data_IF_730945635505
#
_entry.id   IF_730945635505
#
_cell.length_a   1.000
_cell.length_b   1.000
_cell.length_c   1.000
_cell.angle_alpha   90.00
_cell.angle_beta   90.00
_cell.angle_gamma   90.00
#
_symmetry.space_group_name_H-M   'P 1'
#
loop_
_entity.id
_entity.type
_entity.pdbx_description
1 polymer ?
#
# COMPACT_ATOMS: atom_id res chain seq x y z
N UNK A 1 -74.14 -15.92 -11.97
CA UNK A 1 -74.04 -14.39 -12.35
C UNK A 1 -73.39 -14.50 -13.57
N UNK A 2 -73.68 -13.90 -15.07
CA UNK A 2 -74.28 -12.51 -15.43
C UNK A 2 -73.35 -11.00 -14.90
N UNK A 3 -73.20 -10.91 -15.79
CA UNK A 3 -73.09 -9.93 -17.18
C UNK A 3 -72.35 -9.02 -17.72
N UNK A 4 -71.36 -9.25 -18.72
CA UNK A 4 -71.34 -8.10 -19.92
C UNK A 4 -69.85 -7.35 -20.46
N UNK A 5 -69.28 -7.69 -21.32
CA UNK A 5 -68.70 -6.57 -22.54
C UNK A 5 -67.75 -5.23 -21.63
N UNK A 6 -66.75 -4.85 -22.92
CA UNK A 6 -66.97 -4.40 -24.40
C UNK A 6 -65.63 -4.90 -24.57
N UNK A 7 -65.47 -5.13 -26.27
CA UNK A 7 -64.54 -4.94 -27.24
C UNK A 7 -65.48 -3.76 -28.28
N UNK A 8 -64.84 -2.80 -28.63
CA UNK A 8 -64.66 -3.05 -30.32
C UNK A 8 -63.15 -2.45 -30.34
N UNK A 9 -62.50 -3.30 -31.51
CA UNK A 9 -62.64 -3.66 -32.96
C UNK A 9 -61.88 -2.54 -33.64
N UNK A 10 -60.16 -2.43 -34.18
CA UNK A 10 -59.89 -2.94 -35.30
C UNK A 10 -59.45 -1.14 -36.14
N UNK A 11 -58.63 -1.48 -36.48
CA UNK A 11 -58.12 -1.38 -37.98
C UNK A 11 -56.54 -1.26 -38.15
N UNK A 12 -56.05 -1.73 -38.85
CA UNK A 12 -54.18 -1.54 -39.25
C UNK A 12 -54.65 -1.27 -40.72
N UNK A 13 -54.00 0.11 -41.44
CA UNK A 13 -53.70 0.51 -42.56
C UNK A 13 -52.37 0.37 -43.18
N UNK A 14 -51.86 -0.63 -44.00
CA UNK A 14 -50.59 -0.26 -44.56
C UNK A 14 -50.39 0.55 -46.21
N UNK A 15 -49.29 0.89 -46.63
CA UNK A 15 -48.87 1.55 -47.41
C UNK A 15 -48.43 3.07 -47.39
N UNK A 16 -47.48 3.91 -48.00
CA UNK A 16 -46.91 3.06 -50.07
C UNK A 16 -45.34 3.97 -49.83
N UNK A 17 -43.92 3.93 -50.09
CA UNK A 17 -43.25 4.28 -50.04
C UNK A 17 -43.30 5.28 -51.55
N UNK A 18 -42.71 6.32 -51.40
CA UNK A 18 -42.79 7.54 -52.72
C UNK A 18 -41.17 8.24 -52.73
N UNK A 19 -40.22 7.32 -53.36
CA UNK A 19 -38.89 7.87 -53.38
C UNK A 19 -39.04 9.56 -54.33
N UNK A 20 -38.49 10.33 -53.83
CA UNK A 20 -37.83 11.63 -54.46
C UNK A 20 -36.72 12.09 -54.41
N UNK A 21 -35.74 12.05 -55.36
CA UNK A 21 -34.63 12.79 -54.91
C UNK A 21 -34.59 14.39 -55.49
N UNK A 22 -33.80 15.22 -54.89
CA UNK A 22 -33.55 16.03 -55.30
C UNK A 22 -32.47 17.28 -54.37
N UNK A 23 -31.67 17.44 -54.56
CA UNK A 23 -30.66 18.41 -54.59
C UNK A 23 -30.06 18.77 -53.46
N UNK A 24 -28.68 18.97 -53.24
CA UNK A 24 -28.04 19.38 -51.42
C UNK A 24 -28.51 20.96 -51.43
N UNK A 25 -28.30 21.14 -50.26
CA UNK A 25 -28.41 22.45 -49.90
C UNK A 25 -28.01 22.62 -48.75
N UNK A 26 -26.42 23.15 -48.39
CA UNK A 26 -26.12 23.20 -47.11
C UNK A 26 -26.62 24.24 -45.89
N UNK A 27 -27.11 23.57 -44.72
CA UNK A 27 -27.40 24.53 -43.83
C UNK A 27 -26.41 25.41 -43.17
N UNK A 28 -27.15 26.64 -42.37
CA UNK A 28 -26.29 27.95 -42.19
C UNK A 28 -25.92 27.07 -40.30
N UNK A 29 -24.26 27.69 -40.25
CA UNK A 29 -23.69 27.39 -39.14
C UNK A 29 -24.84 27.03 -37.79
N UNK A 30 -25.05 26.16 -37.13
CA UNK A 30 -26.05 26.40 -36.04
C UNK A 30 -24.93 26.33 -35.07
N UNK A 31 -25.22 27.18 -34.13
CA UNK A 31 -24.82 27.39 -32.54
C UNK A 31 -24.39 26.36 -31.89
N UNK A 32 -23.32 26.24 -31.34
CA UNK A 32 -23.28 25.60 -30.26
C UNK A 32 -24.05 25.52 -29.11
N UNK A 33 -24.24 23.94 -28.82
CA UNK A 33 -24.97 23.65 -27.46
C UNK A 33 -24.46 24.18 -26.22
N UNK A 34 -24.85 24.98 -25.35
CA UNK A 34 -23.79 25.02 -24.54
C UNK A 34 -23.29 23.75 -23.84
N UNK A 35 -21.95 23.91 -23.41
CA UNK A 35 -21.43 22.98 -22.92
C UNK A 35 -22.15 22.69 -21.64
N UNK A 36 -22.48 21.21 -21.31
CA UNK A 36 -22.57 20.27 -20.56
C UNK A 36 -21.64 20.46 -19.21
N UNK A 37 -22.15 21.15 -17.50
CA UNK A 37 -21.34 20.87 -16.83
C UNK A 37 -20.76 19.78 -16.63
N UNK A 38 -19.47 19.57 -17.17
CA UNK A 38 -19.06 17.89 -16.42
C UNK A 38 -18.92 18.15 -14.93
N UNK A 39 -19.66 17.49 -14.33
CA UNK A 39 -19.71 17.30 -12.76
C UNK A 39 -18.32 17.00 -12.60
N UNK A 40 -17.60 17.48 -12.03
CA UNK A 40 -16.11 17.61 -11.29
C UNK A 40 -16.02 16.16 -10.74
N UNK A 41 -15.41 15.03 -11.53
CA UNK A 41 -15.46 14.34 -11.10
C UNK A 41 -15.38 13.53 -9.29
N UNK A 42 -15.27 12.33 -8.61
CA UNK A 42 -15.30 12.74 -6.99
C UNK A 42 -13.94 13.24 -6.89
N UNK A 43 -12.65 12.86 -7.66
CA UNK A 43 -11.24 13.06 -6.75
C UNK A 43 -11.36 15.12 -7.07
N UNK A 44 -11.70 15.24 -8.09
CA UNK A 44 -12.15 16.77 -7.68
C UNK A 44 -12.95 17.51 -6.63
N UNK A 45 -13.78 16.67 -6.37
CA UNK A 45 -14.65 16.60 -5.42
C UNK A 45 -14.28 16.50 -3.64
N UNK A 46 -13.16 15.41 -4.15
CA UNK A 46 -12.08 15.06 -2.53
C UNK A 46 -10.97 16.33 -2.64
N UNK A 47 -10.55 16.87 -3.79
CA UNK A 47 -9.45 17.64 -3.94
C UNK A 47 -10.35 19.29 -3.56
N UNK A 48 -11.49 19.58 -3.52
CA UNK A 48 -12.32 20.56 -3.07
C UNK A 48 -12.41 20.90 -1.50
N UNK A 49 -13.04 19.37 -1.58
CA UNK A 49 -12.80 19.11 0.55
C UNK A 49 -11.60 18.87 1.27
N UNK A 50 -10.42 18.84 0.40
CA UNK A 50 -9.33 19.05 1.22
C UNK A 50 -8.89 20.33 0.93
N UNK A 51 -9.08 21.12 -0.07
CA UNK A 51 -8.76 22.55 -0.19
C UNK A 51 -9.98 23.58 0.91
N UNK A 52 -10.96 23.33 1.36
CA UNK A 52 -11.64 23.68 2.36
C UNK A 52 -11.30 23.23 3.63
N UNK A 53 -10.20 22.34 3.86
CA UNK A 53 -9.59 22.23 5.12
C UNK A 53 -8.09 23.10 5.12
N UNK A 54 -7.52 23.03 4.23
CA UNK A 54 -6.35 23.94 4.36
C UNK A 54 -6.25 25.12 5.32
N UNK A 55 -5.46 25.82 5.76
CA UNK A 55 -5.38 27.21 6.21
C UNK A 55 -3.92 27.56 5.64
N UNK A 56 -4.45 28.76 4.90
CA UNK A 56 -3.22 29.85 4.42
C UNK A 56 -1.71 29.37 4.96
N UNK A 57 -0.65 29.50 4.39
CA UNK A 57 0.68 29.64 5.07
C UNK A 57 0.31 31.08 5.44
N UNK A 58 1.49 31.51 6.40
CA UNK A 58 1.72 32.71 6.58
C UNK A 58 1.96 33.69 6.03
N UNK A 59 1.76 33.39 4.99
CA UNK A 59 2.46 34.35 3.31
C UNK A 59 0.89 34.49 2.84
N UNK A 60 -0.50 33.96 3.03
CA UNK A 60 -1.73 34.05 2.44
C UNK A 60 -1.83 33.17 0.83
N UNK A 61 -0.36 32.47 0.74
CA UNK A 61 -0.52 31.08 -0.52
C UNK A 61 -1.83 30.14 0.62
N UNK A 62 -3.12 29.95 -0.44
CA UNK A 62 -3.36 28.48 0.15
C UNK A 62 -3.29 27.54 -1.23
N UNK A 63 -2.71 26.47 -0.77
CA UNK A 63 -1.74 25.17 -1.94
C UNK A 63 -3.06 25.04 -2.47
N UNK A 64 -2.50 24.86 -4.13
CA UNK A 64 -3.82 24.52 -4.97
C UNK A 64 -3.22 22.56 -5.30
N UNK A 65 -4.60 21.66 -5.60
CA UNK A 65 -3.92 21.02 -6.03
C UNK A 65 -3.91 20.44 -7.35
N UNK A 66 -2.22 19.93 -7.36
CA UNK A 66 -1.88 20.10 -8.94
C UNK A 66 -2.70 18.31 -9.33
N UNK A 67 -3.71 18.85 -10.35
CA UNK A 67 -4.17 17.61 -11.30
C UNK A 67 -3.01 17.28 -12.38
N UNK A 68 -2.34 16.68 -12.06
CA UNK A 68 -0.90 16.32 -13.41
C UNK A 68 -1.97 15.42 -14.37
N UNK A 69 -1.89 15.70 -15.57
CA UNK A 69 -1.84 15.14 -16.55
C UNK A 69 -1.38 14.75 -16.92
N UNK A 70 0.02 14.38 -16.76
CA UNK A 70 1.22 14.13 -17.03
C UNK A 70 1.37 12.98 -17.75
N UNK A 71 1.76 13.17 -19.27
CA UNK A 71 2.12 11.98 -20.60
C UNK A 71 3.30 11.15 -20.16
N UNK A 72 3.12 9.88 -19.91
CA UNK A 72 4.57 9.13 -19.61
C UNK A 72 4.92 9.06 -20.83
N UNK A 73 6.18 9.48 -21.09
CA UNK A 73 7.16 9.21 -22.63
C UNK A 73 7.71 8.00 -22.35
N UNK A 74 7.63 7.06 -22.60
CA UNK A 74 8.19 5.77 -22.24
C UNK A 74 7.78 4.34 -22.22
N UNK A 75 6.04 4.22 -22.90
CA UNK A 75 5.37 2.79 -23.00
C UNK A 75 6.59 1.90 -24.52
N UNK A 76 7.85 1.52 -23.69
CA UNK A 76 8.81 0.24 -24.08
C UNK A 76 7.55 -1.08 -23.58
N UNK A 77 6.95 -1.80 -23.59
CA UNK A 77 6.32 -2.76 -23.28
C UNK A 77 6.97 -3.48 -22.52
N UNK A 78 6.87 -3.90 -20.99
CA UNK A 78 7.30 -5.16 -20.30
C UNK A 78 6.49 -5.80 -19.85
N UNK A 79 6.03 -6.39 -20.17
CA UNK A 79 5.36 -7.63 -19.80
C UNK A 79 6.42 -8.14 -18.24
N UNK A 80 5.79 -7.57 -17.33
CA UNK A 80 6.51 -7.65 -16.08
C UNK A 80 6.30 -7.06 -14.55
N UNK A 81 6.04 -7.15 -13.63
CA UNK A 81 5.82 -6.18 -12.05
C UNK A 81 7.10 -5.47 -12.11
N UNK A 82 7.69 -4.04 -11.98
CA UNK A 82 7.96 -3.26 -11.93
C UNK A 82 8.29 -2.73 -10.57
N UNK A 83 9.71 -1.99 -10.35
CA UNK A 83 9.76 -1.28 -8.77
C UNK A 83 10.11 0.27 -9.32
N UNK A 84 9.93 1.32 -8.55
CA UNK A 84 10.29 2.66 -8.79
C UNK A 84 10.77 2.85 -7.51
N UNK A 85 11.98 3.97 -7.44
CA UNK A 85 12.12 5.09 -6.13
C UNK A 85 11.59 5.67 -5.43
N UNK A 86 10.98 5.97 -4.82
CA UNK A 86 10.50 7.02 -4.20
C UNK A 86 10.87 8.11 -3.73
N UNK A 87 10.49 9.03 -4.18
CA UNK A 87 10.58 10.58 -4.81
C UNK A 87 10.40 11.51 -4.41
N UNK A 88 10.60 12.75 -3.79
CA UNK A 88 9.88 13.73 -3.44
C UNK A 88 9.68 13.83 -2.17
N UNK A 89 9.81 13.96 -1.12
CA UNK A 89 9.54 13.81 0.23
C UNK A 89 8.68 14.60 0.54
N UNK A 90 7.27 13.74 1.50
CA UNK A 90 6.34 13.92 1.67
C UNK A 90 6.46 14.37 3.34
N UNK A 91 4.99 15.35 3.68
CA UNK A 91 4.64 15.50 5.05
C UNK A 91 5.03 14.62 6.33
N UNK A 92 5.46 14.96 7.02
CA UNK A 92 5.63 13.77 8.64
C UNK A 92 3.92 13.83 8.68
N UNK A 93 3.03 12.54 9.21
CA UNK A 93 1.92 12.17 9.65
C UNK A 93 1.65 11.49 10.43
N UNK A 94 0.94 11.38 11.34
CA UNK A 94 0.51 10.59 12.90
C UNK A 94 -1.02 10.22 12.33
N UNK A 95 -1.43 10.23 11.27
CA UNK A 95 -2.53 9.09 10.94
C UNK A 95 -2.46 8.62 9.73
N UNK A 96 -2.69 7.18 9.55
CA UNK A 96 -2.62 6.49 8.34
C UNK A 96 -3.61 7.03 7.38
N UNK A 97 -5.13 7.53 7.85
CA UNK A 97 -6.13 7.97 6.48
C UNK A 97 -5.04 9.65 6.16
N UNK A 98 -4.70 10.39 6.68
CA UNK A 98 -3.95 11.55 5.96
C UNK A 98 -3.07 11.31 5.18
N UNK A 99 -2.04 10.17 5.80
CA UNK A 99 -1.19 9.60 4.93
C UNK A 99 -1.25 9.35 3.54
N UNK A 100 -2.28 8.12 3.50
CA UNK A 100 -3.14 7.52 2.36
C UNK A 100 -3.68 8.15 1.56
N UNK A 101 -4.79 9.55 1.88
CA UNK A 101 -5.30 10.51 0.91
C UNK A 101 -3.69 11.58 0.66
N UNK A 102 -2.97 11.54 1.02
CA UNK A 102 -1.76 12.17 0.59
C UNK A 102 -1.71 11.29 -0.46
N UNK A 103 -1.11 9.76 -0.32
CA UNK A 103 -0.50 8.87 -1.07
C UNK A 103 -1.39 8.70 -2.09
N UNK A 104 -2.42 8.99 -2.38
CA UNK A 104 -3.12 8.85 -3.90
C UNK A 104 -3.20 10.26 -4.84
N UNK A 105 -2.66 11.34 -3.76
CA UNK A 105 -2.00 12.49 -5.01
C UNK A 105 -0.63 12.64 -5.50
N UNK A 106 -0.25 12.05 -4.37
CA UNK A 106 1.36 11.83 -4.53
C UNK A 106 2.09 9.93 -4.37
N UNK A 107 2.24 9.43 -5.63
CA UNK A 107 1.75 8.28 -5.31
C UNK A 107 3.50 7.64 -5.29
N UNK A 108 4.41 8.60 -5.86
CA UNK A 108 5.86 7.86 -5.77
C UNK A 108 6.45 8.83 -4.60
N UNK A 109 5.70 9.56 -3.61
CA UNK A 109 6.40 9.80 -2.41
C UNK A 109 7.30 9.06 -1.66
N UNK A 110 8.57 9.90 -1.36
CA UNK A 110 9.44 9.36 -0.49
C UNK A 110 8.91 9.75 1.16
N UNK A 111 8.65 8.57 2.36
CA UNK A 111 8.25 8.97 3.44
C UNK A 111 9.72 9.90 4.12
N UNK A 112 9.00 10.94 4.71
CA UNK A 112 10.27 12.04 5.60
C UNK A 112 11.40 11.26 6.15
N UNK A 113 12.71 11.85 5.79
CA UNK A 113 13.87 11.21 6.19
C UNK A 113 14.42 10.07 5.16
N UNK A 114 13.85 9.35 4.69
CA UNK A 114 13.59 8.38 3.90
C UNK A 114 14.50 8.86 2.64
N UNK A 115 15.26 7.97 1.81
CA UNK A 115 16.30 8.28 0.63
C UNK A 115 17.17 9.17 0.35
N UNK A 116 17.64 9.56 1.99
CA UNK A 116 19.08 10.23 1.73
C UNK A 116 20.29 9.02 1.18
N UNK A 117 20.42 9.37 0.34
CA UNK A 117 21.95 8.33 -0.80
C UNK A 117 22.79 9.21 -0.20
N UNK A 118 22.92 9.90 0.20
CA UNK A 118 24.38 10.62 0.61
C UNK A 118 24.56 10.04 2.50
N UNK A 119 23.52 9.52 2.82
CA UNK A 119 23.50 8.81 4.19
C UNK A 119 24.71 7.82 4.32
N UNK A 120 25.78 8.33 5.70
CA UNK A 120 26.13 6.94 6.14
C UNK A 120 26.16 6.66 7.22
N UNK A 121 26.10 5.73 7.31
CA UNK A 121 25.71 4.81 8.69
C UNK A 121 26.98 5.10 9.77
N UNK A 122 26.68 5.47 10.94
CA UNK A 122 27.46 5.79 12.02
C UNK A 122 28.05 3.97 12.87
N UNK A 123 28.84 4.36 13.59
CA UNK A 123 29.50 3.52 14.14
C UNK A 123 28.35 2.46 15.41
N UNK A 124 27.15 3.46 15.91
CA UNK A 124 26.50 2.97 16.78
C UNK A 124 25.49 2.44 15.82
N UNK A 125 24.74 2.84 14.58
CA UNK A 125 24.00 2.18 14.08
C UNK A 125 24.70 1.87 12.72
N UNK A 126 25.18 0.85 12.34
CA UNK A 126 26.16 0.32 11.42
C UNK A 126 25.41 0.23 10.06
N UNK A 127 24.56 -0.36 10.04
CA UNK A 127 23.15 -1.11 8.86
C UNK A 127 22.56 -0.14 8.98
N UNK A 128 22.14 0.44 7.42
CA UNK A 128 20.95 0.99 6.57
C UNK A 128 19.14 0.11 7.18
N UNK A 129 18.51 0.64 7.37
CA UNK A 129 17.42 0.54 7.02
C UNK A 129 16.11 0.61 5.71
N UNK A 130 15.80 -0.85 5.34
CA UNK A 130 15.24 -0.64 3.94
C UNK A 130 13.73 -1.18 4.69
N UNK A 131 12.41 -0.09 3.99
CA UNK A 131 11.31 -0.52 4.62
C UNK A 131 10.67 -0.36 3.49
N UNK A 132 9.53 -2.09 3.72
CA UNK A 132 8.95 -2.29 2.80
C UNK A 132 6.98 -2.42 2.94
N UNK A 133 6.38 -1.87 1.87
CA UNK A 133 5.09 -1.19 2.29
C UNK A 133 4.38 -2.68 2.44
N UNK A 134 2.84 -2.81 2.35
CA UNK A 134 2.04 -3.77 2.18
C UNK A 134 1.35 -3.76 0.83
N UNK A 135 -0.05 -4.71 0.66
CA UNK A 135 -0.61 -4.86 -0.50
C UNK A 135 -1.77 -3.26 -0.58
N UNK A 136 -2.05 -2.98 -1.42
CA UNK A 136 -2.32 -1.65 -2.06
C UNK A 136 -1.70 -0.18 -1.48
N UNK A 137 -0.58 -0.89 -0.80
CA UNK A 137 -0.10 0.84 -0.26
C UNK A 137 0.86 0.85 -0.97
N UNK A 138 1.78 2.31 -0.56
CA UNK A 138 2.75 2.49 -1.08
C UNK A 138 4.58 2.99 -0.24
N UNK A 139 5.61 3.46 -0.47
CA UNK A 139 6.45 3.92 0.63
C UNK A 139 5.98 5.03 1.21
N UNK A 140 5.34 5.86 1.01
CA UNK A 140 4.47 6.81 1.74
C UNK A 140 3.96 6.40 2.82
N UNK A 141 2.97 5.81 2.44
CA UNK A 141 1.47 5.88 3.40
C UNK A 141 1.66 5.20 5.14
N UNK A 142 2.78 3.82 3.92
CA UNK A 142 3.36 2.71 4.96
C UNK A 142 3.83 3.53 6.12
N UNK A 143 4.86 4.60 5.84
CA UNK A 143 5.64 4.68 6.50
C UNK A 143 6.07 6.08 6.87
N UNK A 144 4.87 7.39 6.81
CA UNK A 144 5.00 8.51 7.09
C UNK A 144 5.36 9.25 8.39
N UNK A 145 5.13 8.29 9.60
CA UNK A 145 5.05 8.19 10.96
C UNK A 145 6.60 7.67 10.99
N UNK A 146 6.46 6.45 10.78
CA UNK A 146 7.92 5.62 11.58
C UNK A 146 8.85 6.09 10.91
N UNK A 147 9.05 6.67 9.36
CA UNK A 147 10.55 6.57 9.04
C UNK A 147 11.34 7.91 9.38
N UNK A 148 10.16 9.28 9.47
CA UNK A 148 10.68 10.15 10.09
C UNK A 148 11.48 9.83 11.62
N UNK A 149 10.92 9.33 12.38
CA UNK A 149 11.46 8.99 13.85
C UNK A 149 12.51 8.18 13.75
N UNK A 150 12.53 7.02 12.75
CA UNK A 150 13.72 5.97 12.41
C UNK A 150 14.90 7.16 12.13
N UNK A 151 14.81 8.08 11.25
CA UNK A 151 15.91 8.48 10.85
C UNK A 151 16.21 9.70 11.69
N UNK A 152 15.29 10.31 12.58
CA UNK A 152 15.73 10.92 13.76
C UNK A 152 16.52 10.38 14.93
N UNK A 153 16.64 9.35 15.15
CA UNK A 153 17.02 7.88 15.95
C UNK A 153 18.30 7.78 15.36
N UNK A 154 18.76 8.11 14.19
CA UNK A 154 20.49 8.38 13.48
C UNK A 154 20.38 7.58 12.85
N UNK A 155 19.32 6.24 11.90
CA UNK A 155 19.81 5.60 11.05
C UNK A 155 19.75 6.16 9.84
N UNK A 156 20.14 5.82 8.54
CA UNK A 156 20.19 5.88 7.36
C UNK A 156 19.07 5.22 7.10
N UNK A 157 17.95 5.68 6.06
CA UNK A 157 16.33 5.14 5.85
C UNK A 157 16.37 5.09 4.07
N UNK A 158 16.02 3.91 4.48
CA UNK A 158 15.74 4.09 3.08
C UNK A 158 14.21 3.10 2.21
N UNK A 159 13.41 3.40 1.59
CA UNK A 159 12.19 3.15 1.13
C UNK A 159 12.25 3.47 -0.35
N UNK A 160 11.26 2.52 -0.98
CA UNK A 160 11.11 2.09 -2.95
C UNK A 160 9.55 1.34 -3.10
N UNK A 161 8.81 1.71 -3.95
CA UNK A 161 7.75 1.25 -4.20
C UNK A 161 7.74 -0.10 -4.98
N UNK A 162 7.73 -0.66 -4.81
CA UNK A 162 7.72 -2.57 -6.03
C UNK A 162 5.72 -3.27 -6.12
N UNK A 163 6.27 -3.82 -6.85
CA UNK A 163 5.12 -4.92 -7.11
C UNK A 163 4.14 -4.36 -7.87
N UNK A 164 4.69 -3.02 -8.51
CA UNK A 164 3.92 -2.47 -9.55
C UNK A 164 3.80 -3.10 -10.93
N UNK A 165 2.52 -3.28 -11.62
CA UNK A 165 1.65 -3.89 -12.33
C UNK A 165 0.89 -3.66 -12.87
N UNK A 166 0.71 -3.01 -14.50
CA UNK A 166 -0.71 -2.36 -14.79
C UNK A 166 -2.00 -3.51 -15.31
N UNK A 167 -3.02 -2.87 -15.13
CA UNK A 167 -3.88 -3.64 -15.02
C UNK A 167 -3.78 -5.38 -15.93
N UNK A 168 -3.71 -4.46 -17.12
CA UNK A 168 -3.23 -5.24 -18.04
C UNK A 168 -2.32 -6.24 -18.19
N UNK A 169 -1.30 -6.12 -17.18
CA UNK A 169 -0.42 -6.90 -17.31
C UNK A 169 -0.22 -7.80 -15.85
N UNK A 170 -1.41 -7.69 -15.53
CA UNK A 170 -1.41 -9.31 -13.88
C UNK A 170 -2.10 -8.13 -12.95
N UNK A 171 -1.46 -6.89 -13.00
CA UNK A 171 -1.65 -5.88 -11.39
C UNK A 171 -3.47 -5.93 -11.19
N UNK A 172 -4.41 -6.13 -12.36
CA UNK A 172 -5.49 -6.42 -12.03
C UNK A 172 -6.32 -4.42 -11.39
N UNK A 173 -7.30 -4.57 -10.87
CA UNK A 173 -7.64 -3.13 -10.87
C UNK A 173 -7.75 -2.38 -9.71
N UNK A 174 -6.81 -2.65 -9.11
CA UNK A 174 -5.99 -2.07 -7.69
C UNK A 174 -5.00 -1.39 -8.50
N UNK A 175 -4.31 -1.99 -9.94
CA UNK A 175 -3.33 -1.09 -10.08
C UNK A 175 -3.83 0.53 -11.01
N UNK A 176 -4.94 0.27 -11.12
CA UNK A 176 -6.43 1.83 -11.36
C UNK A 176 -5.84 2.98 -10.71
N UNK A 177 -5.41 2.53 -9.64
CA UNK A 177 -5.67 3.73 -8.48
C UNK A 177 -4.07 4.13 -8.12
N UNK A 178 -4.05 5.41 -8.35
CA UNK A 178 -2.63 6.14 -7.79
C UNK A 178 -2.04 5.79 -6.41
N UNK A 179 -1.21 5.03 -6.31
CA UNK A 179 -0.10 5.05 -5.04
C UNK A 179 -0.63 3.51 -4.64
N UNK A 180 -1.28 2.49 -5.47
CA UNK A 180 -1.93 1.25 -4.65
C UNK A 180 -0.73 0.30 -5.92
N UNK A 181 0.18 0.26 -4.97
CA UNK A 181 1.26 -1.11 -5.63
C UNK A 181 1.55 -2.42 -4.31
N UNK A 182 2.23 -2.85 -5.49
CA UNK A 182 2.27 -5.06 -3.99
C UNK A 182 1.09 -5.62 -4.48
N UNK A 183 1.09 -5.25 -5.95
CA UNK A 183 -0.16 -6.39 -6.82
C UNK A 183 0.66 -7.16 -8.09
N UNK A 184 1.92 -7.01 -8.43
CA UNK A 184 2.29 -8.41 -8.79
C UNK A 184 3.21 -8.91 -7.96
N UNK A 185 3.53 -10.55 -9.04
CA UNK A 185 4.13 -11.23 -8.17
C UNK A 185 5.00 -10.96 -7.10
N UNK A 186 4.74 -11.71 -5.97
CA UNK A 186 6.09 -11.83 -4.78
C UNK A 186 6.84 -12.01 -5.36
N UNK A 187 7.35 -13.27 -5.92
CA UNK A 187 8.78 -13.27 -6.47
C UNK A 187 9.57 -12.45 -7.37
N UNK A 188 8.89 -11.58 -8.11
CA UNK A 188 9.25 -10.36 -8.59
C UNK A 188 9.40 -9.53 -7.57
N UNK A 189 8.71 -8.92 -6.89
CA UNK A 189 8.86 -8.23 -5.71
C UNK A 189 10.00 -8.16 -4.55
N UNK A 190 10.37 -9.63 -4.60
CA UNK A 190 11.49 -10.25 -3.88
C UNK A 190 13.03 -10.03 -4.94
N UNK A 191 13.11 -9.99 -5.91
CA UNK A 191 14.23 -9.77 -7.10
C UNK A 191 14.20 -8.08 -7.04
N UNK A 192 13.25 -7.34 -7.07
CA UNK A 192 13.09 -5.66 -7.04
C UNK A 192 13.53 -5.53 -5.79
N UNK A 193 13.45 -6.30 -4.93
CA UNK A 193 14.01 -6.21 -3.15
C UNK A 193 15.36 -6.45 -3.53
N UNK A 194 15.86 -7.15 -3.62
CA UNK A 194 17.53 -7.93 -3.74
C UNK A 194 18.11 -6.56 -4.49
N UNK A 195 17.70 -6.12 -5.74
CA UNK A 195 18.58 -5.03 -6.38
C UNK A 195 18.64 -3.58 -5.59
N UNK A 196 17.37 -3.46 -4.99
CA UNK A 196 17.40 -2.18 -4.05
C UNK A 196 18.08 -2.36 -2.86
N UNK A 197 18.43 -3.54 -2.34
CA UNK A 197 19.42 -3.48 -1.01
C UNK A 197 20.59 -3.45 -1.47
N UNK A 198 21.11 -4.21 -2.68
CA UNK A 198 22.39 -3.96 -3.30
C UNK A 198 22.28 -2.60 -3.60
N UNK A 199 21.68 -1.75 -4.15
CA UNK A 199 22.03 -0.17 -4.26
C UNK A 199 21.92 0.31 -2.76
N UNK A 200 21.40 0.49 -2.09
CA UNK A 200 21.22 0.76 -0.56
C UNK A 200 23.03 0.08 -0.26
N UNK A 201 23.02 -0.63 -0.12
CA UNK A 201 24.21 -1.25 0.46
C UNK A 201 25.93 -0.75 -0.33
N UNK A 202 25.59 -0.71 -1.64
CA UNK A 202 26.72 0.41 -2.58
C UNK A 202 26.55 1.25 -1.73
N UNK A 203 25.73 2.31 -1.63
CA UNK A 203 25.59 3.62 -1.64
C UNK A 203 26.41 4.21 0.16
N UNK A 204 25.76 3.50 0.78
CA UNK A 204 25.97 3.36 2.32
C UNK A 204 27.29 2.44 2.86
N UNK A 205 27.73 2.11 1.79
CA UNK A 205 29.01 0.76 2.27
C UNK A 205 28.75 -0.06 2.94
N UNK A 206 27.68 -0.22 3.70
CA UNK A 206 27.10 -1.46 4.43
C UNK A 206 27.53 -2.66 3.80
N UNK A 207 27.74 -3.66 4.81
CA UNK A 207 27.81 -5.33 4.39
C UNK A 207 26.58 -5.61 4.67
N UNK A 208 25.30 -5.45 5.23
CA UNK A 208 24.06 -5.56 5.74
C UNK A 208 22.98 -4.56 5.72
N UNK A 209 21.99 -5.30 5.74
CA UNK A 209 20.69 -4.27 6.15
C UNK A 209 19.79 -4.64 7.14
N UNK A 210 18.93 -4.03 7.91
CA UNK A 210 18.23 -3.86 8.43
C UNK A 210 17.18 -3.82 8.14
N UNK A 211 15.82 -4.70 7.80
CA UNK A 211 14.36 -4.44 7.13
C UNK A 211 13.31 -4.53 8.07
N UNK A 212 12.52 -3.19 7.85
CA UNK A 212 11.39 -3.08 8.53
C UNK A 212 10.15 -3.37 7.75
N UNK A 213 9.49 -4.20 7.76
CA UNK A 213 8.28 -4.31 6.82
C UNK A 213 6.64 -4.45 7.29
N UNK A 214 5.64 -4.25 6.53
CA UNK A 214 4.20 -4.05 6.92
C UNK A 214 3.35 -5.00 5.98
N UNK A 215 2.77 -5.72 6.64
CA UNK A 215 1.88 -6.68 5.95
C UNK A 215 2.16 -7.78 4.41
N UNK A 216 2.42 -7.59 3.38
CA UNK A 216 2.84 -8.12 2.45
C UNK A 216 4.50 -8.05 2.39
N UNK A 217 4.66 -6.81 2.85
CA UNK A 217 6.26 -6.62 2.77
C UNK A 217 7.42 -7.92 3.30
N UNK A 218 5.89 -8.61 4.47
CA UNK A 218 6.85 -9.89 5.26
C UNK A 218 7.12 -11.04 4.55
N UNK A 219 6.46 -11.72 3.79
CA UNK A 219 6.76 -12.58 2.48
C UNK A 219 7.55 -12.24 1.38
N UNK A 220 7.94 -11.03 1.10
CA UNK A 220 8.60 -10.20 0.36
C UNK A 220 10.23 -10.43 0.74
N UNK A 221 10.09 -10.02 1.93
CA UNK A 221 11.21 -9.85 2.97
C UNK A 221 11.96 -11.61 3.34
N UNK A 222 10.75 -12.35 3.25
CA UNK A 222 11.07 -13.70 3.38
C UNK A 222 11.79 -14.53 1.91
N UNK A 223 10.59 -14.04 0.89
CA UNK A 223 11.36 -15.11 -0.25
C UNK A 223 12.60 -14.39 -0.64
N UNK A 224 12.75 -13.12 -0.49
CA UNK A 224 14.34 -12.48 -0.54
C UNK A 224 15.49 -13.35 -0.04
N UNK A 225 15.30 -13.38 1.81
CA UNK A 225 15.99 -13.86 2.55
C UNK A 225 16.32 -15.48 1.98
N UNK A 226 15.11 -16.03 1.12
CA UNK A 226 15.57 -18.11 1.10
C UNK A 226 15.82 -18.03 -0.09
N UNK A 227 15.29 -17.32 -1.50
CA UNK A 227 15.42 -17.75 -2.43
C UNK A 227 16.04 -16.76 -3.35
N UNK A 228 16.31 -15.15 -2.71
CA UNK A 228 16.71 -13.96 -4.13
C UNK A 228 18.25 -13.74 -2.71
N UNK A 229 18.41 -14.47 -2.12
CA UNK A 229 19.98 -14.00 -2.08
C UNK A 229 20.01 -13.08 -0.56
N UNK A 230 19.24 -12.91 -0.12
CA UNK A 230 19.15 -12.27 1.41
C UNK A 230 19.80 -12.28 2.38
N UNK A 231 20.03 -13.95 2.62
CA UNK A 231 20.59 -14.51 3.52
C UNK A 231 21.93 -13.58 4.75
N UNK A 232 22.50 -13.34 3.36
CA UNK A 232 23.85 -12.37 3.92
C UNK A 232 23.60 -11.21 4.19
N UNK A 233 22.59 -10.75 3.42
CA UNK A 233 22.37 -8.95 3.14
C UNK A 233 21.72 -8.58 4.39
N UNK A 234 21.03 -9.20 5.14
CA UNK A 234 20.10 -8.68 6.15
C UNK A 234 20.55 -9.54 7.34
N UNK A 235 20.71 -8.40 8.39
CA UNK A 235 20.81 -8.75 10.08
C UNK A 235 19.39 -8.89 10.87
N UNK A 236 18.37 -8.03 10.07
CA UNK A 236 17.26 -7.96 11.13
C UNK A 236 16.12 -8.33 10.17
N UNK A 237 14.65 -8.62 10.12
CA UNK A 237 13.72 -8.35 10.02
C UNK A 237 12.66 -7.82 11.20
N UNK A 238 12.51 -6.86 10.69
CA UNK A 238 10.96 -6.62 12.28
C UNK A 238 9.74 -6.48 11.13
N UNK A 239 8.81 -7.28 11.78
CA UNK A 239 7.88 -7.02 10.57
C UNK A 239 6.85 -6.68 11.27
N UNK A 240 5.60 -5.69 11.22
CA UNK A 240 3.99 -5.65 11.44
C UNK A 240 3.02 -6.12 10.79
N UNK A 241 2.12 -7.11 11.43
CA UNK A 241 0.74 -7.34 11.08
C UNK A 241 1.49 -8.26 9.99
N UNK A 242 2.66 -9.24 9.39
CA UNK A 242 3.29 -9.87 8.50
C UNK A 242 2.22 -11.15 7.97
N UNK A 243 2.09 -10.93 6.71
CA UNK A 243 1.26 -12.35 5.69
C UNK A 243 2.28 -13.53 5.73
N UNK A 244 3.45 -13.46 6.69
CA UNK A 244 4.44 -14.65 6.83
C UNK A 244 3.84 -16.17 6.55
N UNK A 245 2.71 -16.67 6.96
CA UNK A 245 1.66 -18.05 6.67
C UNK A 245 0.90 -17.55 5.94
N UNK A 246 0.61 -16.38 5.51
CA UNK A 246 -0.66 -15.73 4.09
C UNK A 246 -1.90 -15.57 5.29
N UNK A 247 -3.02 -15.10 4.62
CA UNK A 247 -3.99 -14.94 5.20
C UNK A 247 -5.40 -15.10 4.25
N UNK A 248 -6.65 -15.21 4.31
CA UNK A 248 -7.60 -15.60 4.15
C UNK A 248 -8.40 -14.66 2.70
N UNK A 249 -9.00 -15.18 2.01
CA UNK A 249 -9.87 -14.37 0.97
C UNK A 249 -10.48 -13.55 1.45
N UNK A 250 -11.21 -13.92 2.91
CA UNK A 250 -12.04 -12.87 3.61
C UNK A 250 -10.94 -11.54 3.82
N UNK A 251 -9.71 -12.27 4.76
CA UNK A 251 -8.65 -10.99 5.24
C UNK A 251 -8.90 -9.76 3.84
N UNK A 252 -8.28 -10.90 3.04
CA UNK A 252 -8.09 -9.57 1.86
C UNK A 252 -9.52 -9.26 1.17
N UNK A 253 -10.44 -9.21 1.31
CA UNK A 253 -11.75 -9.04 1.02
C UNK A 253 -12.20 -7.72 2.08
N UNK A 254 -11.30 -7.96 3.46
CA UNK A 254 -11.82 -6.58 4.82
C UNK A 254 -10.97 -6.01 4.48
N UNK A 255 -9.42 -6.15 3.93
CA UNK A 255 -8.26 -5.31 3.42
C UNK A 255 -9.03 -4.46 2.44
N UNK A 256 -9.65 -5.14 1.67
CA UNK A 256 -10.18 -3.92 0.13
C UNK A 256 -11.37 -2.98 1.00
N UNK A 257 -12.55 -3.89 1.76
CA UNK A 257 -13.16 -2.70 2.49
C UNK A 257 -12.81 -2.04 3.43
N UNK A 258 -11.88 -2.28 3.83
CA UNK A 258 -11.36 -1.03 5.00
C UNK A 258 -10.62 0.00 3.75
N UNK A 259 -9.98 -0.18 3.05
CA UNK A 259 -9.27 1.26 2.08
C UNK A 259 -10.97 2.07 1.17
N UNK A 260 -11.92 0.66 0.92
CA UNK A 260 -12.94 1.54 -0.08
C UNK A 260 -13.90 2.20 0.74
N UNK A 261 -14.12 1.89 2.28
CA UNK A 261 -14.63 2.85 3.14
C UNK A 261 -13.83 4.22 3.25
N UNK A 262 -12.79 4.06 2.84
CA UNK A 262 -11.96 5.46 3.44
C UNK A 262 -12.32 6.08 1.98
N UNK A 263 -13.42 6.48 1.06
CA UNK A 263 -13.52 6.69 0.07
C UNK A 263 -12.72 6.26 -1.50
N UNK A 264 -12.10 5.36 -1.58
CA UNK A 264 -11.14 4.97 -2.07
C UNK A 264 -11.54 3.26 -3.25
N UNK A 265 -12.82 3.59 -3.95
CA UNK A 265 -13.23 2.05 -4.65
C UNK A 265 -12.46 1.38 -5.11
N UNK A 266 -11.51 0.32 -4.31
CA UNK A 266 -11.11 -0.97 -4.48
C UNK A 266 -12.25 -2.02 -4.93
N UNK A 267 -12.92 -2.00 -4.54
CA UNK A 267 -14.06 -3.14 -4.54
C UNK A 267 -14.93 -2.83 -5.79
N UNK A 268 -14.39 -2.60 -6.44
CA UNK A 268 -15.37 -2.43 -8.30
C UNK A 268 -14.91 -4.21 -8.71
N UNK A 269 -15.59 -4.77 -7.87
CA UNK A 269 -15.68 -6.54 -8.25
C UNK A 269 -15.94 -7.48 -9.34
N UNK A 270 -15.02 -7.52 -9.99
CA UNK A 270 -15.36 -8.60 -10.70
C UNK A 270 -14.20 -9.66 -10.91
N UNK A 271 -14.73 -11.10 -10.50
CA UNK A 271 -13.76 -11.87 -10.49
C UNK A 271 -12.31 -12.67 -11.39
N UNK A 272 -12.00 -11.95 -11.90
CA UNK A 272 -10.75 -12.20 -12.98
C UNK A 272 -9.25 -10.87 -12.27
N UNK A 273 -9.48 -10.00 -11.61
CA UNK A 273 -8.40 -9.02 -12.02
C UNK A 273 -8.16 -8.51 -10.66
N UNK A 274 -7.49 -9.20 -9.37
CA UNK A 274 -7.27 -8.65 -8.56
C UNK A 274 -5.44 -8.32 -8.19
N UNK A 275 -4.48 -8.62 -9.36
CA UNK A 275 -3.02 -9.03 -8.96
C UNK A 275 -2.47 -10.10 -8.42
N UNK A 276 -1.56 -10.71 -9.13
CA UNK A 276 -1.25 -12.14 -8.38
C UNK A 276 -0.85 -12.00 -7.03
N UNK A 277 -0.16 -10.82 -6.58
CA UNK A 277 0.09 -10.80 -4.83
C UNK A 277 -1.08 -11.35 -4.05
N UNK A 278 -1.86 -10.55 -4.56
CA UNK A 278 -3.60 -11.55 -3.36
C UNK A 278 -3.77 -12.87 -3.72
N UNK A 279 -3.59 -13.59 -4.52
CA UNK A 279 -3.34 -14.98 -5.06
C UNK A 279 -2.35 -15.54 -4.53
N UNK A 280 -1.00 -15.19 -4.22
CA UNK A 280 0.20 -15.82 -3.53
C UNK A 280 -0.21 -15.54 -2.30
N UNK A 281 -0.81 -14.35 -1.24
CA UNK A 281 -0.69 -14.29 -0.23
C UNK A 281 -2.32 -15.29 0.53
N UNK A 282 -2.78 -15.96 -0.41
CA UNK A 282 -4.04 -16.83 0.40
C UNK A 282 -3.31 -18.05 0.75
N UNK A 283 -3.81 -18.32 1.97
CA UNK A 283 -3.39 -19.78 2.86
C UNK A 283 -3.73 -20.88 1.58
N UNK A 284 -2.47 -21.36 1.68
CA UNK A 284 -2.57 -23.02 0.95
C UNK A 284 -1.76 -22.79 -0.32
N UNK A 285 -1.56 -21.34 -0.71
CA UNK A 285 -1.21 -21.30 -1.83
C UNK A 285 0.09 -21.86 -2.35
N UNK A 286 0.04 -21.84 -3.69
CA UNK A 286 1.54 -22.85 -4.24
C UNK A 286 2.81 -21.86 -3.78
N UNK A 287 2.84 -20.10 -4.05
CA UNK A 287 3.92 -19.83 -3.12
C UNK A 287 4.06 -19.55 -2.09
N UNK A 288 2.42 -20.32 -0.75
CA UNK A 288 3.19 -20.07 0.80
C UNK A 288 3.55 -21.22 1.32
N UNK A 289 3.21 -22.39 0.50
CA UNK A 289 3.73 -24.17 0.38
C UNK A 289 5.39 -23.85 -0.13
N UNK A 290 5.75 -23.02 -1.18
CA UNK A 290 6.57 -23.18 -1.12
C UNK A 290 7.61 -22.08 -0.28
N UNK A 291 7.39 -20.95 0.06
CA UNK A 291 7.87 -20.40 1.11
C UNK A 291 8.43 -20.76 2.53
N UNK A 292 7.01 -21.89 2.73
CA UNK A 292 6.96 -22.88 4.11
C UNK A 292 8.15 -24.13 4.12
N UNK A 293 8.20 -24.56 2.98
CA UNK A 293 8.99 -25.67 2.55
C UNK A 293 10.15 -26.16 3.50
N UNK A 294 10.93 -24.87 3.75
CA UNK A 294 12.23 -24.86 4.37
C UNK A 294 12.13 -24.22 5.56
N UNK A 295 10.82 -24.23 6.51
CA UNK A 295 10.80 -23.38 7.48
C UNK A 295 10.73 -21.39 7.38
N UNK A 296 10.28 -21.22 8.86
CA UNK A 296 10.13 -20.19 8.84
C UNK A 296 11.30 -19.06 8.94
N UNK A 297 12.65 -19.17 8.86
CA UNK A 297 13.91 -18.41 9.06
C UNK A 297 14.56 -18.91 8.58
N UNK A 298 15.96 -18.19 8.48
CA UNK A 298 17.13 -18.22 7.67
C UNK A 298 18.23 -18.44 8.63
N UNK A 299 18.83 -18.83 8.61
CA UNK A 299 20.10 -19.38 9.94
C UNK A 299 20.53 -17.82 9.48
N UNK A 300 21.13 -17.01 10.91
CA UNK A 300 21.96 -15.84 10.80
C UNK A 300 21.29 -14.31 11.00
N UNK A 301 19.55 -15.04 10.59
CA UNK A 301 19.16 -13.57 10.49
C UNK A 301 18.44 -13.44 11.69
N UNK A 302 18.15 -12.28 12.53
CA UNK A 302 16.97 -12.18 13.87
C UNK A 302 15.94 -11.54 13.09
N UNK A 303 14.66 -11.90 13.74
CA UNK A 303 13.18 -11.41 13.32
C UNK A 303 12.39 -11.43 14.99
N UNK A 304 12.11 -9.81 14.60
CA UNK A 304 10.94 -9.42 15.37
C UNK A 304 9.27 -9.20 14.70
N UNK A 305 8.85 -9.97 15.14
CA UNK A 305 7.63 -9.96 14.40
C UNK A 305 6.19 -9.46 15.73
N UNK A 306 5.55 -8.48 15.13
CA UNK A 306 4.65 -7.60 15.98
C UNK A 306 3.23 -8.34 15.15
N UNK A 307 2.37 -8.31 15.48
CA UNK A 307 0.95 -8.62 15.33
C UNK A 307 -0.13 -7.76 16.42
N UNK A 308 -1.22 -7.45 15.91
CA UNK A 308 -2.41 -7.11 16.81
C UNK A 308 -3.24 -8.42 17.29
N UNK A 309 -4.08 -8.34 18.04
CA UNK A 309 -5.10 -8.43 18.60
C UNK A 309 -6.38 -8.27 17.87
N UNK A 310 -6.75 -6.76 17.17
CA UNK A 310 -7.71 -6.49 16.35
C UNK A 310 -6.96 -6.64 14.72
N UNK A 311 -5.97 -6.67 14.49
CA UNK A 311 -5.94 -6.91 13.19
C UNK A 311 -6.86 -7.77 12.54
N UNK A 312 -8.06 -7.42 11.20
CA UNK A 312 -8.66 -7.38 10.66
C UNK A 312 -8.64 -8.59 9.48
N UNK A 313 -7.48 -8.70 9.18
CA UNK A 313 -6.47 -9.17 7.92
C UNK A 313 -5.65 -10.15 8.19
N UNK A 314 -5.12 -10.16 9.00
CA UNK A 314 -4.14 -11.16 9.72
C UNK A 314 -5.31 -12.06 11.24
N UNK A 315 -6.29 -12.52 10.93
CA UNK A 315 -6.39 -13.68 11.29
C UNK A 315 -6.78 -14.89 11.68
N UNK A 316 -6.32 -15.61 12.65
CA UNK A 316 -5.83 -15.50 13.90
C UNK A 316 -4.59 -14.80 14.41
N UNK A 317 -4.17 -14.42 15.04
CA UNK A 317 -2.86 -13.65 15.50
C UNK A 317 -1.68 -14.38 15.13
N UNK A 318 -1.84 -15.67 15.60
CA UNK A 318 -0.54 -16.94 15.48
C UNK A 318 -0.73 -16.82 14.02
N UNK A 319 -1.03 -16.89 13.17
CA UNK A 319 -0.43 -16.40 11.62
C UNK A 319 0.53 -15.98 11.26
N UNK A 320 0.52 -14.74 12.09
CA UNK A 320 1.68 -13.60 11.87
C UNK A 320 3.16 -14.26 12.39
N UNK A 321 2.86 -14.91 13.28
CA UNK A 321 4.15 -15.52 14.27
C UNK A 321 5.22 -16.28 13.69
N UNK A 322 5.77 -16.46 14.04
CA UNK A 322 7.08 -17.41 13.27
C UNK A 322 7.55 -18.10 14.10
N UNK A 323 7.74 -19.23 13.79
CA UNK A 323 8.40 -20.72 14.55
C UNK A 323 10.31 -20.48 14.41
N UNK A 324 10.74 -20.13 15.12
CA UNK A 324 12.43 -20.23 15.19
C UNK A 324 12.85 -21.56 14.80
N UNK A 325 13.69 -21.68 13.70
CA UNK A 325 14.49 -22.58 13.42
C UNK A 325 16.05 -22.16 13.53
N UNK A 326 16.80 -23.72 13.34
CA UNK A 326 18.17 -23.26 13.59
C UNK A 326 18.89 -22.39 13.54
N UNK A 327 19.60 -21.69 14.87
CA UNK A 327 20.60 -20.19 14.88
C UNK A 327 19.80 -19.40 13.92
N UNK A 328 18.64 -19.03 14.19
CA UNK A 328 17.48 -17.66 14.02
C UNK A 328 16.96 -17.43 15.26
N UNK A 329 17.23 -16.66 15.42
CA UNK A 329 16.17 -15.49 16.64
C UNK A 329 14.79 -15.01 16.43
N UNK A 330 13.99 -15.55 16.87
CA UNK A 330 12.54 -15.05 16.82
C UNK A 330 11.79 -14.35 18.31
N UNK A 331 11.44 -12.92 17.98
CA UNK A 331 10.83 -12.32 19.32
C UNK A 331 9.21 -11.76 18.33
N UNK A 332 7.90 -12.94 18.67
CA UNK A 332 7.19 -12.33 18.63
C UNK A 332 6.23 -12.09 19.79
N UNK A 333 5.83 -10.51 19.25
CA UNK A 333 5.02 -9.46 20.05
C UNK A 333 3.96 -9.79 19.70
N UNK A 334 2.46 -9.75 20.68
CA UNK A 334 1.48 -9.28 20.26
C UNK A 334 1.37 -7.53 20.57
N UNK A 335 1.21 -7.04 19.97
CA UNK A 335 0.97 -5.26 20.32
C UNK A 335 0.32 -5.09 21.45
N UNK A 336 -0.46 -5.50 21.94
CA UNK A 336 -1.21 -5.32 22.92
C UNK A 336 -0.42 -6.04 24.23
N UNK A 337 0.50 -6.43 24.62
CA UNK A 337 1.19 -7.46 25.89
C UNK A 337 1.84 -6.27 26.20
N UNK A 338 1.44 -5.60 27.79
CA UNK A 338 1.74 -4.80 28.56
C UNK A 338 1.03 -3.87 28.01
N UNK A 339 0.39 -3.20 27.02
CA UNK A 339 0.08 -1.87 26.67
C UNK A 339 -1.63 -2.72 26.06
N UNK A 340 -2.55 -2.44 27.36
CA UNK A 340 -4.05 -2.73 26.26
C UNK A 340 -4.27 -1.31 25.93
N UNK A 341 -4.48 -0.66 25.83
CA UNK A 341 -4.62 0.79 25.36
C UNK A 341 -4.24 1.12 24.08
N UNK A 342 -3.25 0.14 23.56
CA UNK A 342 -3.38 0.67 22.11
C UNK A 342 -3.73 -0.54 21.13
N UNK A 343 -5.09 0.26 20.40
CA UNK A 343 -6.33 -0.49 20.11
C UNK A 343 -5.97 -0.67 18.41
N UNK A 344 -4.31 -0.54 17.83
CA UNK A 344 -4.05 -0.47 16.33
C UNK A 344 -4.38 -1.74 15.80
N UNK A 345 -4.99 -1.55 14.78
CA UNK A 345 -5.43 -2.49 13.73
C UNK A 345 -4.23 -3.19 12.60
N UNK A 346 -4.28 -3.27 11.49
CA UNK A 346 -3.36 -4.26 10.57
C UNK A 346 -3.24 -2.79 10.05
N UNK A 347 -3.91 -1.26 9.49
CA UNK A 347 -3.36 0.09 8.95
C UNK A 347 -2.95 0.63 10.10
N UNK A 348 -3.58 1.12 11.28
CA UNK A 348 -2.96 1.48 11.91
C UNK A 348 -1.87 1.20 12.66
N UNK A 349 -1.44 0.13 13.12
CA UNK A 349 -0.28 -0.11 13.73
C UNK A 349 0.95 0.87 12.86
N UNK A 350 1.37 0.89 11.97
CA UNK A 350 2.27 1.61 11.72
C UNK A 350 2.30 3.07 11.71
N UNK A 351 1.37 3.88 12.78
CA UNK A 351 0.93 4.61 13.28
C UNK A 351 1.40 4.62 14.27
N UNK A 352 1.52 3.70 15.45
CA UNK A 352 1.23 3.56 16.95
C UNK A 352 2.71 4.10 17.20
N UNK A 353 2.95 4.86 18.51
CA UNK A 353 4.32 4.99 18.85
C UNK A 353 5.10 3.79 19.88
N UNK A 354 3.69 2.63 20.04
CA UNK A 354 4.20 1.62 20.64
C UNK A 354 4.83 0.88 19.82
N UNK A 355 4.44 0.74 18.27
CA UNK A 355 4.95 -0.37 17.14
C UNK A 355 6.39 0.32 16.94
N UNK A 356 6.06 1.39 16.89
CA UNK A 356 7.91 2.26 16.41
C UNK A 356 8.47 2.08 17.81
N UNK A 357 8.50 2.12 19.04
CA UNK A 357 9.35 2.15 20.17
C UNK A 357 9.84 0.04 20.41
N UNK A 358 8.97 -0.20 19.49
CA UNK A 358 9.37 -2.00 19.27
C UNK A 358 10.09 -2.32 18.00
N UNK A 359 10.41 -1.34 16.49
CA UNK A 359 11.09 -1.50 15.70
C UNK A 359 12.22 -0.42 16.33
N UNK A 360 12.40 0.16 17.07
CA UNK A 360 13.68 1.09 17.64
C UNK A 360 14.71 0.38 18.42
N UNK A 361 13.68 -0.55 19.60
CA UNK A 361 14.22 -1.77 20.38
C UNK A 361 14.54 -3.14 19.92
N UNK A 362 14.38 -2.93 18.35
CA UNK A 362 14.51 -4.24 17.35
C UNK A 362 15.99 -3.87 17.16
N UNK A 363 16.25 -2.26 16.42
CA UNK A 363 17.36 -1.76 15.98
C UNK A 363 18.16 -1.61 16.71
N UNK A 364 18.08 -1.59 17.69
CA UNK A 364 18.95 -0.75 18.91
C UNK A 364 18.65 -1.28 20.19
N UNK A 365 18.80 -2.41 20.91
CA UNK A 365 18.08 -3.10 22.04
C UNK A 365 18.76 -2.44 22.95
N UNK A 366 20.50 -1.39 22.58
CA UNK A 366 20.78 -0.73 24.02
C UNK A 366 20.14 0.77 24.11
N UNK A 367 20.04 1.10 23.17
CA UNK A 367 19.25 2.43 23.25
C UNK A 367 18.16 3.17 23.40
N UNK A 368 17.23 1.97 22.96
CA UNK A 368 16.09 1.61 22.96
C UNK A 368 15.06 0.60 24.36
N UNK A 369 15.63 0.12 25.07
CA UNK A 369 15.22 -0.57 26.01
C UNK A 369 13.97 -1.08 26.46
N UNK A 370 13.18 -0.27 26.25
CA UNK A 370 11.70 -0.45 27.13
C UNK A 370 10.89 -0.05 25.83
N UNK A 371 9.95 -0.99 25.44
CA UNK A 371 8.72 -0.16 24.89
C UNK A 371 7.75 0.48 25.26
N UNK A 372 7.75 1.47 24.83
CA UNK A 372 6.90 2.56 25.25
C UNK A 372 4.95 1.53 25.37
N UNK A 373 4.78 2.51 25.93
CA UNK A 373 2.87 2.04 25.80
C UNK A 373 2.16 3.65 26.03
N UNK A 374 1.25 3.41 24.43
CA UNK A 374 0.63 4.70 24.21
C UNK A 374 -0.47 4.68 23.65
N UNK A 375 -1.80 5.24 24.19
CA UNK A 375 -3.04 5.06 23.80
C UNK A 375 -2.51 5.04 21.74
N UNK A 376 -2.97 4.06 20.68
CA UNK A 376 -3.58 4.56 19.90
C UNK A 376 -5.20 3.73 19.06
N UNK A 377 -5.90 4.79 18.27
CA UNK A 377 -6.86 4.40 18.33
C UNK A 377 -7.39 3.93 17.01
N UNK A 378 -8.03 2.58 16.94
CA UNK A 378 -8.81 1.66 16.26
C UNK A 378 -9.08 2.46 14.82
N UNK A 379 -8.60 2.40 13.39
CA UNK A 379 -9.50 2.68 12.26
C UNK A 379 -8.97 4.28 11.89
N UNK A 380 -8.28 5.20 12.84
CA UNK A 380 -8.27 6.38 12.46
C UNK A 380 -6.37 6.30 12.71
N UNK A 381 -5.88 6.06 13.37
CA UNK A 381 -4.81 6.37 13.76
C UNK A 381 -4.22 7.51 14.32
N UNK A 382 -3.28 7.31 15.43
CA UNK A 382 -2.46 8.56 15.70
C UNK A 382 -2.63 9.01 17.27
N UNK A 383 -1.20 8.94 17.45
CA UNK A 383 -1.12 9.45 19.15
C UNK A 383 -1.69 10.63 19.56
N UNK A 384 -3.00 10.69 19.20
CA UNK A 384 -3.89 12.00 20.06
C UNK A 384 -4.12 11.46 21.68
N UNK A 385 -3.68 11.58 22.60
CA UNK A 385 -4.20 11.26 24.01
C UNK A 385 -5.27 11.83 23.77
N UNK A 386 -6.41 11.04 24.76
CA UNK A 386 -7.64 11.54 24.88
C UNK A 386 -7.68 13.15 25.74
#
# INVERSE_FOLDING_TARGET
MKLRYRIPAVAALLGTALVSATASEEPPPTAAPPAAEVSAGPAARLAELIAAGLRPAADGRVPQPIVDSGSSSGSGGRSGSYAADAVGEGPEMSSYLAAFGYGLTHPDAAPPGANRWDCVPSADHPRPVVLLHGTWLNAYDSFAYMAPKIARAGFCVFAFNYGRSGVFDGGGVGAVLPGRFAVGPIEDSARQLTAFVDRVRAATHSEQVDIVAHSQGAPVADQFLKFDGGAEKVRQLVSFGGTHHGTTLMGMATLGRLITDLGVDILGFYRPLIGPANIEQAIGSPFLNHLAAGGDTVPGVAYTVVASRYDEVMNPLELAFLRAGPDAAVDDITLQDGCEQDLSDHLTMMYSPRALSIALHALDPQRQPNPVCAFNPWLVGGGGGL
#
